data_IF_598972319654
#
_entry.id   IF_598972319654
#
_cell.length_a   1.000
_cell.length_b   1.000
_cell.length_c   1.000
_cell.angle_alpha   90.00
_cell.angle_beta   90.00
_cell.angle_gamma   90.00
#
_symmetry.space_group_name_H-M   'P 1'
#
loop_
_entity.id
_entity.type
_entity.pdbx_description
1 polymer ?
#
# COMPACT_ATOMS: atom_id res chain seq x y z
N UNK A 1 26.67 11.55 -19.73
CA UNK A 1 25.41 10.84 -20.10
C UNK A 1 24.66 10.11 -18.58
N UNK A 2 25.39 10.68 -17.30
CA UNK A 2 24.34 10.28 -16.36
C UNK A 2 23.81 11.50 -15.62
N UNK A 3 23.65 13.17 -16.17
CA UNK A 3 22.98 13.82 -15.94
C UNK A 3 21.38 14.05 -16.87
N UNK A 4 21.44 13.62 -18.04
CA UNK A 4 20.69 13.15 -18.95
C UNK A 4 19.71 12.08 -18.73
N UNK A 5 20.44 11.21 -17.88
CA UNK A 5 19.30 9.89 -17.36
C UNK A 5 18.93 10.63 -15.88
N UNK A 6 19.28 11.33 -14.97
CA UNK A 6 19.13 11.83 -13.62
C UNK A 6 17.73 12.49 -14.07
N UNK A 7 17.72 13.60 -15.15
CA UNK A 7 17.21 14.62 -15.41
C UNK A 7 15.58 14.00 -15.53
N UNK A 8 15.97 13.20 -16.65
CA UNK A 8 14.68 12.10 -17.01
C UNK A 8 13.92 11.31 -16.44
N UNK A 9 14.77 10.76 -15.28
CA UNK A 9 13.64 10.26 -14.11
C UNK A 9 12.62 11.22 -13.70
N UNK A 10 13.24 12.55 -13.16
CA UNK A 10 12.68 13.51 -12.56
C UNK A 10 11.63 14.12 -12.84
N UNK A 11 11.59 14.25 -14.18
CA UNK A 11 10.81 14.51 -15.02
C UNK A 11 9.27 13.74 -15.64
N UNK A 12 9.83 12.44 -15.49
CA UNK A 12 8.93 11.35 -15.78
C UNK A 12 8.37 11.16 -13.87
N UNK A 13 9.16 11.30 -12.89
CA UNK A 13 8.48 11.21 -11.53
C UNK A 13 7.29 12.61 -11.65
N UNK A 14 7.49 13.71 -11.66
CA UNK A 14 6.90 14.74 -11.72
C UNK A 14 5.74 15.18 -13.09
N UNK A 15 5.71 13.76 -13.93
CA UNK A 15 5.01 14.35 -14.99
C UNK A 15 3.38 14.50 -14.57
N UNK A 16 2.45 15.42 -15.19
CA UNK A 16 1.24 15.08 -15.28
C UNK A 16 0.24 13.67 -15.30
N UNK A 17 -0.39 13.36 -14.29
CA UNK A 17 -0.97 12.11 -14.47
C UNK A 17 -2.30 11.97 -15.41
N UNK A 18 -2.13 10.72 -16.54
CA UNK A 18 -2.79 10.69 -17.94
C UNK A 18 -4.21 9.74 -18.37
N UNK A 19 -4.01 9.18 -16.91
CA UNK A 19 -5.19 8.49 -16.27
C UNK A 19 -6.50 8.71 -16.44
N UNK A 20 -6.88 9.87 -16.52
CA UNK A 20 -8.29 10.79 -16.60
C UNK A 20 -8.48 10.49 -15.34
N UNK A 21 -9.54 9.21 -14.62
CA UNK A 21 -10.35 9.26 -13.51
C UNK A 21 -9.38 7.56 -12.43
N UNK A 22 -8.83 7.82 -11.12
CA UNK A 22 -8.59 6.72 -10.61
C UNK A 22 -9.46 6.40 -9.29
N UNK A 23 -10.54 5.24 -9.69
CA UNK A 23 -11.57 5.50 -8.84
C UNK A 23 -10.71 4.73 -7.34
N UNK A 24 -9.37 4.39 -7.50
CA UNK A 24 -8.95 3.66 -6.50
C UNK A 24 -7.17 3.71 -6.51
N UNK A 25 -6.29 4.47 -5.11
CA UNK A 25 -5.23 4.78 -5.58
C UNK A 25 -4.68 3.34 -4.10
N UNK A 26 -3.58 2.50 -4.41
CA UNK A 26 -2.79 1.55 -3.71
C UNK A 26 -1.60 2.62 -2.88
N UNK A 27 -1.16 2.44 -1.87
CA UNK A 27 0.07 3.49 -0.63
C UNK A 27 0.38 2.34 -0.07
N UNK A 28 1.59 2.35 -0.19
CA UNK A 28 2.67 1.75 0.97
C UNK A 28 4.01 2.82 0.95
N UNK A 29 4.66 2.34 2.11
CA UNK A 29 5.88 3.25 2.75
C UNK A 29 7.31 1.98 2.86
N UNK A 30 8.25 2.10 2.35
CA UNK A 30 9.22 1.20 2.45
C UNK A 30 10.12 1.88 2.73
N UNK A 31 10.80 0.59 3.98
CA UNK A 31 12.20 1.34 4.70
C UNK A 31 13.01 0.81 3.81
N UNK A 32 14.27 1.96 3.52
CA UNK A 32 15.53 1.94 2.82
C UNK A 32 16.72 2.17 4.22
N UNK A 33 18.17 1.14 4.10
CA UNK A 33 19.01 1.79 4.85
C UNK A 33 19.84 2.98 4.16
N UNK A 34 19.95 3.76 5.28
CA UNK A 34 20.97 4.91 4.50
C UNK A 34 22.53 4.78 5.78
N UNK A 35 22.86 5.59 5.52
CA UNK A 35 24.42 5.69 5.95
C UNK A 35 25.19 7.24 5.47
N UNK A 36 24.31 7.89 6.63
CA UNK A 36 25.03 9.61 6.28
C UNK A 36 26.06 9.41 7.41
N UNK A 37 26.83 10.31 7.56
CA UNK A 37 27.71 11.37 7.98
C UNK A 37 28.37 9.59 9.38
N UNK A 38 28.60 8.26 8.91
CA UNK A 38 28.66 7.14 9.43
C UNK A 38 27.95 6.83 10.66
N UNK A 39 26.42 7.15 10.30
CA UNK A 39 25.39 7.08 11.28
C UNK A 39 24.34 5.91 10.09
N UNK A 40 24.23 4.74 10.91
CA UNK A 40 23.00 4.12 9.58
C UNK A 40 21.47 4.48 10.38
N UNK A 41 20.56 5.04 9.43
CA UNK A 41 19.29 5.10 9.30
C UNK A 41 18.24 4.81 8.59
N UNK A 42 17.21 4.43 9.01
CA UNK A 42 16.29 4.23 7.98
C UNK A 42 15.26 5.19 7.09
N UNK A 43 15.28 5.61 5.93
CA UNK A 43 14.35 6.51 5.09
C UNK A 43 13.21 5.64 4.84
N UNK A 44 12.04 6.42 4.74
CA UNK A 44 10.94 5.92 4.10
C UNK A 44 10.83 6.11 2.98
N UNK A 45 10.37 5.61 2.05
CA UNK A 45 10.36 6.17 0.38
C UNK A 45 8.68 5.80 0.61
N UNK A 46 8.07 6.52 0.29
CA UNK A 46 6.30 6.37 -0.57
C UNK A 46 5.79 6.08 -1.36
N UNK A 47 5.39 5.28 -1.72
CA UNK A 47 4.94 4.57 -3.08
C UNK A 47 3.58 4.63 -3.35
N UNK A 48 3.00 5.44 -4.21
CA UNK A 48 1.96 5.39 -4.79
C UNK A 48 1.16 4.79 -6.48
N UNK A 49 0.10 4.22 -6.33
CA UNK A 49 -0.38 3.69 -7.65
C UNK A 49 -1.09 3.34 -8.27
N UNK A 50 -2.38 3.52 -9.09
CA UNK A 50 -3.63 4.13 -8.87
C UNK A 50 -3.93 3.10 -10.23
N UNK A 51 -5.35 2.40 -10.36
CA UNK A 51 -5.87 2.07 -11.38
C UNK A 51 -7.14 3.34 -11.82
N UNK A 52 -7.11 3.22 -12.91
CA UNK A 52 -7.85 3.97 -14.08
C UNK A 52 -9.41 3.14 -14.03
N UNK A 53 -10.34 4.56 -14.47
CA UNK A 53 -12.00 3.32 -14.67
C UNK A 53 -11.38 2.73 -15.80
N UNK A 54 -10.71 2.59 -16.84
CA UNK A 54 -10.56 1.18 -17.77
C UNK A 54 -9.88 0.07 -17.16
N UNK A 55 -9.20 0.06 -15.66
CA UNK A 55 -8.46 -1.07 -15.62
C UNK A 55 -6.69 -1.14 -15.50
N UNK A 56 -6.61 -0.06 -16.41
CA UNK A 56 -5.16 0.54 -16.29
C UNK A 56 -4.16 0.88 -15.19
N UNK A 57 -3.40 0.64 -14.83
CA UNK A 57 -2.13 0.68 -13.74
C UNK A 57 -1.28 1.66 -13.89
N UNK A 58 -1.76 3.07 -13.51
CA UNK A 58 -0.63 3.69 -14.05
C UNK A 58 -0.06 4.16 -12.07
N UNK A 59 1.41 3.98 -11.97
CA UNK A 59 2.40 4.69 -11.26
C UNK A 59 2.49 5.85 -11.08
N UNK A 60 2.07 6.44 -9.71
CA UNK A 60 2.01 7.78 -9.72
C UNK A 60 2.98 8.39 -9.47
N UNK A 61 4.10 7.91 -8.22
CA UNK A 61 5.55 8.01 -8.20
C UNK A 61 5.83 7.51 -7.19
N UNK A 62 7.02 8.33 -6.58
CA UNK A 62 7.71 7.72 -4.94
C UNK A 62 8.16 9.39 -4.21
N UNK A 63 8.02 9.20 -2.88
CA UNK A 63 8.63 10.35 -2.59
C UNK A 63 9.73 9.92 -1.06
N UNK A 64 10.45 10.75 -1.04
CA UNK A 64 11.51 10.96 0.30
C UNK A 64 10.36 10.81 1.34
N UNK A 65 10.35 9.90 2.85
CA UNK A 65 9.66 10.88 3.74
C UNK A 65 10.69 10.63 4.73
N UNK A 66 10.92 11.23 5.64
CA UNK A 66 11.69 11.50 6.68
C UNK A 66 10.96 10.15 7.52
N UNK A 67 9.87 9.84 7.86
CA UNK A 67 9.31 9.00 8.62
C UNK A 67 8.28 8.39 7.45
N UNK A 68 6.73 7.64 8.18
CA UNK A 68 5.77 7.44 8.07
C UNK A 68 4.46 8.61 8.89
N UNK A 69 5.11 9.21 9.22
CA UNK A 69 4.70 10.14 9.63
C UNK A 69 3.20 11.06 9.16
N UNK A 70 2.51 12.01 9.76
CA UNK A 70 1.47 12.88 9.14
C UNK A 70 1.90 13.98 7.66
N UNK A 71 3.26 14.55 8.29
CA UNK A 71 3.63 15.39 7.57
C UNK A 71 4.03 14.66 5.94
N UNK A 72 5.18 14.02 6.28
CA UNK A 72 5.12 12.88 4.52
C UNK A 72 4.00 12.59 4.18
N UNK A 73 2.90 12.26 4.99
CA UNK A 73 2.15 11.53 3.79
C UNK A 73 0.91 13.28 3.44
N UNK A 74 1.16 14.05 4.14
CA UNK A 74 0.29 14.97 3.29
C UNK A 74 0.99 15.82 2.28
N UNK A 75 2.54 16.17 2.39
CA UNK A 75 3.09 16.65 1.38
C UNK A 75 3.36 15.56 0.24
N UNK A 76 3.04 14.17 0.38
CA UNK A 76 3.15 13.34 -0.77
C UNK A 76 1.48 13.60 -1.69
N UNK A 77 1.00 13.49 -0.97
CA UNK A 77 -0.92 13.09 -1.07
C UNK A 77 -1.16 14.77 -1.83
N UNK A 78 -0.47 15.80 -1.61
CA UNK A 78 -0.77 17.31 -2.23
C UNK A 78 0.18 17.11 -3.34
N UNK A 79 1.55 16.19 -3.33
CA UNK A 79 2.33 16.38 -4.75
C UNK A 79 1.54 15.64 -5.90
N UNK A 80 0.99 14.64 -5.06
CA UNK A 80 0.09 13.43 -6.70
C UNK A 80 -0.88 14.11 -6.92
N UNK A 81 -1.74 14.83 -5.77
CA UNK A 81 -2.96 15.80 -6.33
C UNK A 81 -2.75 16.51 -7.20
N UNK A 82 -1.97 17.60 -7.04
CA UNK A 82 -1.14 18.71 -7.91
C UNK A 82 -1.15 18.42 -9.17
N UNK A 83 -0.60 16.85 -9.27
CA UNK A 83 -0.61 15.93 -10.69
C UNK A 83 -1.56 15.84 -11.08
N UNK A 84 -2.64 16.52 -11.09
CA UNK A 84 -4.37 15.83 -11.72
C UNK A 84 -4.78 14.87 -11.21
N UNK A 85 -4.18 14.00 -10.05
CA UNK A 85 -5.11 13.00 -9.16
C UNK A 85 -6.69 13.15 -9.46
N UNK A 86 -7.25 12.81 -10.51
CA UNK A 86 -8.91 12.70 -10.07
C UNK A 86 -9.68 11.91 -9.75
N UNK A 87 -10.76 11.78 -8.80
CA UNK A 87 -11.69 10.50 -8.85
C UNK A 87 -10.90 9.88 -7.66
N UNK A 88 -10.28 10.19 -7.15
CA UNK A 88 -9.59 9.31 -6.23
C UNK A 88 -10.71 8.60 -4.52
N UNK A 89 -11.41 7.98 -5.37
CA UNK A 89 -12.83 7.41 -3.84
C UNK A 89 -12.28 6.41 -3.34
N UNK A 90 -11.08 5.68 -3.18
CA UNK A 90 -10.83 5.03 -2.26
C UNK A 90 -9.03 4.84 -1.91
N UNK A 91 -8.48 5.34 -1.13
CA UNK A 91 -7.10 4.79 -0.79
C UNK A 91 -6.96 3.13 -0.10
N UNK A 92 -6.09 2.80 -0.16
CA UNK A 92 -5.86 1.52 -0.13
C UNK A 92 -4.62 1.56 0.29
N UNK A 93 -4.33 1.24 1.59
CA UNK A 93 -2.23 1.38 2.25
C UNK A 93 -2.63 0.31 3.85
N UNK A 94 -1.34 0.45 4.63
CA UNK A 94 -1.39 -0.37 5.50
C UNK A 94 -2.10 1.27 6.97
N UNK A 95 -2.37 0.61 7.94
CA UNK A 95 -3.27 1.59 9.05
C UNK A 95 -1.79 2.10 9.95
N UNK A 96 -1.37 3.15 9.18
CA UNK A 96 -0.73 4.13 9.75
C UNK A 96 -1.16 5.38 10.32
N UNK A 97 -1.21 5.55 11.57
CA UNK A 97 -1.76 7.27 11.79
C UNK A 97 -1.73 8.10 10.83
N UNK A 98 -0.24 8.28 10.61
CA UNK A 98 -0.08 9.92 10.14
C UNK A 98 -0.96 10.00 8.34
N UNK A 99 -0.31 8.65 7.25
CA UNK A 99 -1.25 8.37 6.46
C UNK A 99 -3.02 8.64 6.33
N UNK A 100 -3.70 7.96 7.75
CA UNK A 100 -4.81 7.89 7.87
C UNK A 100 -5.30 9.50 7.96
N UNK A 101 -4.34 10.32 9.00
CA UNK A 101 -4.85 11.92 8.55
C UNK A 101 -4.58 12.52 7.69
N UNK A 102 -3.55 11.96 6.81
CA UNK A 102 -3.14 12.70 5.40
C UNK A 102 -4.45 12.56 4.17
N UNK A 103 -4.96 10.98 4.63
CA UNK A 103 -5.98 11.06 3.46
C UNK A 103 -7.42 11.82 3.83
N UNK A 104 -7.41 11.76 5.16
CA UNK A 104 -8.74 12.75 5.68
C UNK A 104 -8.45 14.54 5.10
N UNK A 105 -7.22 14.83 5.24
CA UNK A 105 -7.07 16.02 5.08
C UNK A 105 -6.83 16.69 4.16
N UNK A 106 -6.35 15.79 2.61
CA UNK A 106 -5.93 15.61 0.95
C UNK A 106 -7.03 15.22 0.71
N UNK A 107 -8.09 14.48 0.85
CA UNK A 107 -9.36 13.83 0.28
C UNK A 107 -9.89 13.28 1.31
N UNK A 108 -10.57 14.47 1.60
CA UNK A 108 -11.92 14.17 2.29
C UNK A 108 -13.23 13.14 2.25
N UNK A 109 -13.22 13.39 0.46
CA UNK A 109 -14.33 12.42 -0.15
C UNK A 109 -13.34 11.07 -0.01
N UNK A 110 -12.27 10.76 -0.21
CA UNK A 110 -11.91 9.72 -0.50
C UNK A 110 -12.52 8.37 0.93
N UNK A 111 -12.99 7.14 0.28
CA UNK A 111 -13.12 6.28 1.59
C UNK A 111 -11.45 5.49 1.78
N UNK A 112 -11.21 5.30 2.72
CA UNK A 112 -9.73 4.12 3.36
C UNK A 112 -10.68 2.62 3.14
N UNK A 113 -9.38 1.82 2.80
CA UNK A 113 -9.10 0.35 3.46
C UNK A 113 -8.12 0.30 3.80
N UNK A 114 -7.80 -0.81 4.49
CA UNK A 114 -6.38 -1.36 5.23
C UNK A 114 -6.35 -2.55 4.35
N UNK A 115 -5.12 -2.78 3.86
CA UNK A 115 -4.38 -3.10 2.99
C UNK A 115 -4.57 -4.94 3.84
N UNK A 116 -5.03 -6.04 2.90
CA UNK A 116 -5.30 -7.45 3.10
C UNK A 116 -4.34 -7.96 3.47
N UNK A 117 -3.26 -7.79 3.24
CA UNK A 117 -2.21 -8.49 3.25
C UNK A 117 -1.32 -7.98 4.67
N UNK A 118 -1.66 -6.37 4.73
CA UNK A 118 -0.92 -5.95 5.56
C UNK A 118 -1.49 -6.23 7.34
N UNK A 119 -3.01 -6.73 7.13
CA UNK A 119 -3.87 -7.04 7.60
C UNK A 119 -3.87 -8.36 8.19
N UNK A 120 -3.51 -9.41 7.50
CA UNK A 120 -2.98 -11.07 7.56
C UNK A 120 -1.67 -10.92 8.04
N UNK A 121 -0.81 -9.98 7.93
CA UNK A 121 0.61 -10.04 8.22
C UNK A 121 0.42 -9.41 9.73
N UNK A 122 -0.20 -8.48 10.12
CA UNK A 122 -1.02 -8.24 11.44
C UNK A 122 -1.55 -9.53 12.31
N UNK A 123 -2.58 -10.27 11.52
CA UNK A 123 -2.26 -11.46 12.63
C UNK A 123 -1.79 -12.49 12.82
N UNK A 124 -0.85 -12.69 11.61
CA UNK A 124 0.71 -13.96 11.49
C UNK A 124 1.08 -13.76 12.73
N UNK A 125 1.69 -12.24 13.34
CA UNK A 125 2.61 -11.59 14.10
C UNK A 125 2.04 -12.09 15.48
N UNK A 126 1.10 -12.52 15.96
CA UNK A 126 0.48 -13.14 16.97
C UNK A 126 -0.23 -14.83 16.78
N UNK A 127 0.30 -14.84 15.77
CA UNK A 127 -0.16 -16.33 15.32
C UNK A 127 0.78 -17.44 15.56
N UNK A 128 1.23 -19.05 16.14
CA UNK A 128 2.06 -19.64 15.94
C UNK A 128 2.68 -20.07 14.78
N UNK A 129 3.62 -20.44 14.10
CA UNK A 129 4.31 -20.88 12.75
C UNK A 129 3.20 -22.26 12.54
N UNK A 130 2.97 -23.45 13.07
CA UNK A 130 2.23 -24.05 13.10
C UNK A 130 0.58 -23.73 12.28
N UNK A 131 0.64 -22.93 12.61
CA UNK A 131 -0.75 -22.54 12.36
C UNK A 131 -1.23 -21.28 11.60
N UNK A 132 -0.24 -21.17 11.03
CA UNK A 132 0.13 -19.98 10.19
C UNK A 132 -1.21 -20.36 9.10
N UNK A 133 -0.84 -21.40 8.78
CA UNK A 133 -1.74 -22.41 6.97
C UNK A 133 -3.46 -22.10 7.72
N UNK A 134 -3.52 -22.38 8.58
CA UNK A 134 -5.21 -22.85 8.82
C UNK A 134 -5.63 -21.19 8.72
N UNK A 135 -4.89 -20.61 10.03
CA UNK A 135 -5.24 -18.88 10.04
C UNK A 135 -5.29 -17.89 8.69
N UNK A 136 -4.64 -18.32 7.68
CA UNK A 136 -4.32 -17.96 6.19
C UNK A 136 -5.92 -18.39 5.68
N UNK A 137 -6.22 -19.91 5.74
CA UNK A 137 -7.35 -20.05 4.95
C UNK A 137 -8.78 -19.09 5.57
N UNK A 138 -8.83 -19.43 7.18
CA UNK A 138 -9.46 -18.54 7.80
C UNK A 138 -9.86 -17.22 7.16
N UNK A 139 -8.94 -16.41 7.29
CA UNK A 139 -9.00 -14.93 7.03
C UNK A 139 -9.62 -14.54 5.04
N UNK A 140 -9.03 -16.04 4.43
CA UNK A 140 -8.93 -15.58 2.79
C UNK A 140 -11.08 -15.89 2.50
N UNK A 141 -11.23 -16.59 3.43
CA UNK A 141 -12.76 -17.71 3.29
C UNK A 141 -13.38 -15.88 3.51
N UNK A 142 -13.35 -15.10 4.36
CA UNK A 142 -13.88 -13.73 4.67
C UNK A 142 -13.94 -13.27 3.29
N UNK A 143 -12.85 -12.97 2.75
CA UNK A 143 -12.68 -12.28 1.77
C UNK A 143 -13.37 -12.48 0.00
N UNK A 144 -13.65 -13.50 -0.06
CA UNK A 144 -14.00 -14.63 -0.93
C UNK A 144 -15.60 -14.38 -0.40
N UNK A 145 -16.42 -13.50 0.26
CA UNK A 145 -17.99 -13.63 0.33
C UNK A 145 -18.46 -12.76 -0.82
N UNK A 146 -19.43 -13.04 -1.13
CA UNK A 146 -20.12 -12.37 -2.07
C UNK A 146 -20.98 -11.00 -1.86
N UNK A 147 -20.84 -11.00 -0.32
CA UNK A 147 -21.33 -9.66 -0.10
C UNK A 147 -20.87 -9.01 1.29
N UNK A 148 -20.57 -8.00 1.43
CA UNK A 148 -20.43 -7.40 2.91
C UNK A 148 -20.77 -7.98 4.02
N UNK A 149 -22.38 -8.37 3.86
CA UNK A 149 -23.19 -8.79 5.00
C UNK A 149 -22.59 -10.59 4.64
N UNK A 150 -22.13 -11.18 3.99
CA UNK A 150 -21.79 -12.49 4.17
C UNK A 150 -20.24 -12.11 5.01
N UNK A 151 -19.34 -11.32 4.80
CA UNK A 151 -18.35 -11.17 4.97
C UNK A 151 -17.94 -11.15 6.59
N UNK A 152 -18.87 -10.00 6.64
CA UNK A 152 -19.09 -9.79 8.49
C UNK A 152 -19.69 -11.10 8.77
N UNK A 153 -20.34 -11.78 8.64
CA UNK A 153 -21.07 -12.87 9.31
C UNK A 153 -19.83 -13.79 9.43
N UNK A 154 -19.27 -14.20 8.51
CA UNK A 154 -18.38 -15.15 7.95
C UNK A 154 -16.93 -14.24 8.93
N UNK A 155 -16.84 -13.22 9.45
CA UNK A 155 -15.90 -13.00 10.22
C UNK A 155 -16.09 -13.26 11.43
N UNK A 156 -16.94 -13.20 11.67
CA UNK A 156 -17.71 -13.03 13.30
C UNK A 156 -17.51 -14.83 13.66
N UNK A 157 -17.94 -15.74 12.40
CA UNK A 157 -17.34 -17.13 13.03
C UNK A 157 -15.78 -17.71 12.95
N UNK A 158 -14.86 -16.90 12.22
CA UNK A 158 -13.68 -16.71 11.90
C UNK A 158 -12.76 -16.34 13.63
N UNK A 159 -13.61 -15.34 14.30
CA UNK A 159 -13.34 -14.98 15.41
C UNK A 159 -13.38 -15.79 16.50
N UNK A 160 -14.80 -16.41 16.38
CA UNK A 160 -15.15 -17.39 17.40
C UNK A 160 -13.85 -18.52 17.17
N UNK A 161 -14.12 -19.06 16.11
CA UNK A 161 -13.21 -20.29 16.09
C UNK A 161 -11.85 -19.89 16.23
N UNK A 162 -11.31 -18.47 15.96
CA UNK A 162 -10.14 -18.07 16.29
C UNK A 162 -9.80 -18.67 18.03
N UNK A 163 -10.72 -18.20 18.92
CA UNK A 163 -10.68 -18.00 20.55
C UNK A 163 -11.30 -19.47 20.71
N UNK A 164 -11.75 -20.58 20.10
CA UNK A 164 -12.25 -22.14 20.52
C UNK A 164 -10.63 -22.64 20.40
N UNK A 165 -9.99 -22.54 19.48
CA UNK A 165 -8.77 -22.45 18.86
C UNK A 165 -7.38 -22.30 19.84
N UNK A 166 -8.07 -21.30 20.95
CA UNK A 166 -6.59 -20.47 22.04
C UNK A 166 -5.89 -19.46 21.30
N UNK A 167 -6.28 -18.81 20.48
CA UNK A 167 -5.69 -18.19 19.44
C UNK A 167 -6.32 -16.65 19.74
N UNK A 168 -6.72 -16.02 21.26
CA UNK A 168 -7.37 -14.98 21.51
C UNK A 168 -6.75 -13.72 21.36
N UNK A 169 -5.30 -13.59 20.82
CA UNK A 169 -4.85 -12.31 20.01
C UNK A 169 -5.03 -12.11 19.10
N UNK A 170 -4.74 -13.23 18.08
CA UNK A 170 -5.12 -12.67 16.91
C UNK A 170 -6.77 -13.16 16.91
N UNK A 171 -7.57 -13.37 17.24
CA UNK A 171 -8.87 -13.42 17.31
C UNK A 171 -9.07 -11.81 17.54
N UNK A 172 -8.44 -11.19 18.20
CA UNK A 172 -8.98 -9.62 18.84
C UNK A 172 -8.27 -8.54 17.94
N UNK A 173 -7.14 -9.26 16.89
CA UNK A 173 -6.78 -8.49 15.77
C UNK A 173 -7.53 -8.75 14.70
N UNK A 174 -7.88 -9.89 14.38
CA UNK A 174 -9.09 -9.78 13.38
C UNK A 174 -10.11 -9.30 13.52
N UNK A 175 -11.23 -8.82 14.50
CA UNK A 175 -12.11 -8.11 14.80
C UNK A 175 -12.03 -6.70 14.65
N UNK A 176 -10.83 -6.30 15.93
CA UNK A 176 -10.71 -4.75 15.53
C UNK A 176 -10.33 -4.13 14.29
N UNK A 177 -10.03 -5.23 13.02
CA UNK A 177 -9.74 -4.38 11.68
C UNK A 177 -10.10 -5.14 10.44
N UNK A 178 -11.22 -6.02 10.76
CA UNK A 178 -11.82 -6.32 9.72
C UNK A 178 -12.58 -5.46 8.48
N UNK A 179 -13.32 -5.00 9.54
CA UNK A 179 -14.78 -3.69 8.85
C UNK A 179 -13.53 -2.78 8.16
N UNK A 180 -12.01 -2.70 8.26
CA UNK A 180 -11.34 -1.91 7.23
C UNK A 180 -10.93 -2.43 6.23
N UNK A 181 -10.91 -3.76 6.05
CA UNK A 181 -10.86 -4.43 4.83
C UNK A 181 -11.91 -4.77 4.13
N UNK A 182 -13.11 -4.55 4.29
CA UNK A 182 -14.08 -4.36 3.38
C UNK A 182 -14.76 -3.32 2.90
N UNK A 183 -14.08 -1.95 3.08
CA UNK A 183 -14.50 -0.87 2.36
C UNK A 183 -14.75 -1.19 0.54
N UNK A 184 -13.97 -2.22 -0.12
CA UNK A 184 -14.06 -2.44 -1.38
C UNK A 184 -15.16 -2.93 -1.97
N UNK A 185 -16.25 -3.59 -1.15
CA UNK A 185 -17.56 -3.92 -1.09
C UNK A 185 -18.58 -2.56 -1.65
N UNK A 186 -18.42 -1.38 -1.27
CA UNK A 186 -19.17 -0.22 -1.48
C UNK A 186 -18.88 -0.15 -2.78
N UNK A 187 -17.52 -0.58 -3.45
CA UNK A 187 -18.09 -0.49 -5.06
C UNK A 187 -18.22 -1.38 -5.75
N UNK A 188 -18.37 -1.14 -7.64
CA UNK A 188 -18.80 -2.17 -8.46
C UNK A 188 -18.44 -3.18 -8.16
N UNK A 189 -18.76 -4.56 -8.45
CA UNK A 189 -18.54 -5.63 -8.19
C UNK A 189 -17.18 -6.20 -9.06
N UNK A 190 -17.36 -5.67 -10.63
CA UNK A 190 -16.17 -5.63 -11.43
C UNK A 190 -15.13 -5.44 -10.66
N UNK A 191 -14.71 -4.55 -9.76
CA UNK A 191 -13.53 -3.78 -9.07
C UNK A 191 -13.12 -4.44 -8.01
N UNK A 192 -14.01 -5.89 -7.52
CA UNK A 192 -14.23 -5.97 -6.19
C UNK A 192 -12.47 -6.82 -5.80
N UNK A 193 -12.43 -8.04 -6.72
CA UNK A 193 -11.64 -9.05 -7.08
C UNK A 193 -9.98 -8.15 -6.76
N UNK A 194 -10.13 -6.76 -7.38
CA UNK A 194 -8.70 -5.76 -7.70
C UNK A 194 -8.38 -5.29 -6.42
N UNK A 195 -9.63 -4.80 -5.88
CA UNK A 195 -9.06 -3.73 -4.64
C UNK A 195 -8.95 -5.03 -3.58
N UNK A 196 -9.45 -5.97 -3.41
CA UNK A 196 -9.23 -7.07 -2.49
C UNK A 196 -8.12 -7.69 -2.27
N UNK A 197 -7.52 -7.61 -3.84
CA UNK A 197 -5.65 -8.23 -3.85
C UNK A 197 -5.00 -7.09 -4.19
N UNK A 198 -4.06 -7.30 -3.09
CA UNK A 198 -2.94 -5.63 -3.01
C UNK A 198 -2.02 -6.28 -3.74
N UNK A 199 -2.25 -7.63 -5.08
CA UNK A 199 -1.14 -7.72 -5.88
C UNK A 199 -0.58 -6.70 -6.29
N UNK A 200 -0.89 -5.32 -7.10
CA UNK A 200 -0.33 -4.32 -7.63
C UNK A 200 0.51 -4.08 -7.07
N UNK A 201 0.44 -3.63 -5.64
CA UNK A 201 1.59 -2.85 -4.82
C UNK A 201 2.73 -3.60 -4.83
N UNK A 202 2.04 -5.17 -3.79
CA UNK A 202 2.69 -5.82 -3.96
C UNK A 202 4.24 -6.25 -5.05
N UNK A 203 3.51 -6.63 -5.93
CA UNK A 203 4.51 -6.83 -7.05
C UNK A 203 5.28 -5.89 -7.47
N UNK A 204 4.85 -4.47 -7.44
CA UNK A 204 5.71 -3.11 -7.46
C UNK A 204 7.03 -3.00 -6.34
N UNK A 205 6.22 -3.33 -5.14
CA UNK A 205 7.19 -3.51 -3.77
C UNK A 205 8.49 -4.67 -3.68
N UNK A 206 7.94 -5.71 -4.59
CA UNK A 206 9.10 -7.06 -4.43
C UNK A 206 9.89 -6.70 -5.59
N UNK A 207 9.48 -6.12 -6.80
CA UNK A 207 10.38 -5.35 -7.90
C UNK A 207 11.59 -4.35 -7.19
N UNK A 208 11.33 -3.61 -6.16
CA UNK A 208 11.66 -2.40 -5.84
C UNK A 208 12.66 -2.75 -4.81
N UNK A 209 12.03 -3.82 -3.40
CA UNK A 209 13.03 -4.46 -3.32
C UNK A 209 14.49 -5.45 -3.19
N UNK A 210 13.96 -6.30 -4.81
CA UNK A 210 14.94 -6.65 -5.44
C UNK A 210 15.95 -6.40 -5.91
N UNK A 211 15.80 -5.08 -6.22
CA UNK A 211 16.78 -4.01 -6.63
C UNK A 211 17.63 -3.32 -5.57
N UNK A 212 17.04 -3.05 -4.48
CA UNK A 212 17.66 -1.69 -3.30
C UNK A 212 18.42 -3.04 -2.75
N UNK A 213 17.86 -4.41 -2.57
CA UNK A 213 18.44 -5.48 -1.47
C UNK A 213 20.02 -5.43 -1.64
N UNK A 214 20.15 -5.63 -2.94
CA UNK A 214 22.17 -5.66 -3.08
C UNK A 214 22.55 -4.17 -3.56
N UNK A 215 21.81 -3.13 -2.99
CA UNK A 215 22.93 -1.72 -2.65
C UNK A 215 23.32 -1.90 -1.13
N UNK A 216 22.02 -2.51 -0.32
CA UNK A 216 22.48 -2.44 1.29
C UNK A 216 21.94 -0.97 1.99
N UNK A 217 23.50 0.13 1.42
CA UNK A 217 22.83 0.87 2.59
C UNK A 217 23.54 2.73 1.69
N UNK A 218 22.09 2.78 1.36
CA UNK A 218 22.35 4.11 0.34
C UNK A 218 23.51 5.45 0.75
N UNK A 219 23.97 6.60 0.33
CA UNK A 219 24.62 7.71 0.97
C UNK A 219 23.75 8.69 1.39
N UNK A 220 22.48 8.87 0.65
CA UNK A 220 21.55 9.30 1.03
C UNK A 220 20.05 9.30 0.97
N UNK A 221 18.60 10.04 1.43
CA UNK A 221 17.61 9.83 0.97
C UNK A 221 16.95 9.59 -0.85
N UNK A 222 17.89 10.66 -0.77
CA UNK A 222 17.51 11.25 -2.49
C UNK A 222 18.14 10.41 -3.68
N UNK A 223 19.10 10.00 -3.51
CA UNK A 223 20.05 8.54 -3.68
C UNK A 223 19.36 7.18 -4.09
N UNK A 224 18.36 7.48 -2.74
CA UNK A 224 17.39 6.22 -2.64
C UNK A 224 16.26 5.94 -3.24
N UNK A 225 15.92 7.28 -3.67
CA UNK A 225 14.29 7.70 -4.17
C UNK A 225 15.08 7.72 -5.74
N UNK A 226 15.70 7.81 -6.06
CA UNK A 226 16.47 8.20 -7.52
C UNK A 226 16.20 6.64 -8.31
N UNK A 227 16.86 5.11 -7.83
CA UNK A 227 16.82 4.01 -7.61
C UNK A 227 15.77 3.24 -7.87
N UNK A 228 14.24 4.10 -7.02
CA UNK A 228 13.32 4.08 -6.53
C UNK A 228 12.38 3.69 -7.47
N UNK A 229 12.55 5.54 -8.07
CA UNK A 229 11.67 6.20 -9.15
C UNK A 229 12.31 5.66 -10.57
N UNK A 230 13.49 5.25 -10.41
CA UNK A 230 14.34 4.51 -11.37
C UNK A 230 13.30 2.83 -11.84
N UNK A 231 13.83 2.41 -10.72
CA UNK A 231 12.67 0.79 -11.37
C UNK A 231 11.00 1.60 -11.14
N UNK A 232 10.44 1.90 -10.62
CA UNK A 232 9.11 2.17 -11.01
C UNK A 232 8.68 2.53 -12.60
N UNK A 233 9.71 3.41 -12.80
CA UNK A 233 9.58 3.33 -14.83
C UNK A 233 9.99 2.45 -15.31
N UNK A 234 11.04 1.52 -14.83
CA UNK A 234 11.32 0.77 -15.78
C UNK A 234 9.81 -0.54 -15.68
N UNK A 235 9.27 -0.68 -14.61
CA UNK A 235 7.84 -0.86 -14.16
C UNK A 235 6.84 -0.52 -15.01
N UNK A 236 6.75 0.36 -14.83
CA UNK A 236 6.20 0.98 -15.99
C UNK A 236 6.04 0.94 -17.61
N UNK A 237 6.86 0.83 -17.66
CA UNK A 237 7.62 0.82 -19.14
C UNK A 237 7.06 -0.67 -20.13
N UNK A 238 7.10 -1.71 -19.06
CA UNK A 238 7.55 -3.53 -19.38
C UNK A 238 5.80 -3.97 -19.22
N UNK A 239 4.96 -2.93 -18.36
CA UNK A 239 3.26 -2.98 -18.25
C UNK A 239 2.22 -3.50 -19.62
#
# INVERSE_FOLDING_TARGET
>A
MELNKKVYIEDWCNRPLQGGRYPYVYVDGIYLRRNWGGEFENVAILVAIAVNEDGDREVLGAAEGMKKDKVSWVSFFQWIHNRRLNGGKLVVGDKCMGMLEAVREVFPEAKYQRCTVHFYRNVFSVTPRSKVKLVTKMLKAIHAQESKKAAREKAKAVVEELRSIKLKEAAKKAEDSIEKTLTYSDFQPEHWTRICTNNVIERLNREICRRTRVVGSFPDGHSALMLVCARLRHVASTQ
#
